data_IF_097351496723
#
_entry.id   IF_097351496723
#
_cell.length_a   1.000
_cell.length_b   1.000
_cell.length_c   1.000
_cell.angle_alpha   90.00
_cell.angle_beta   90.00
_cell.angle_gamma   90.00
#
_symmetry.space_group_name_H-M   'P 1'
#
loop_
_entity.id
_entity.type
_entity.pdbx_description
1 polymer ?
#
# COMPACT_ATOMS: atom_id res chain seq x y z
N UNK A 1 15.83 26.68 14.66
CA UNK A 1 14.44 27.49 14.15
C UNK A 1 13.34 26.93 13.92
N UNK A 2 13.27 25.82 13.07
CA UNK A 2 12.11 25.05 12.34
C UNK A 2 11.10 24.30 13.73
N UNK A 3 12.17 23.65 14.57
CA UNK A 3 11.33 22.71 15.31
C UNK A 3 10.29 23.88 16.50
N UNK A 4 10.60 25.21 16.16
CA UNK A 4 10.19 25.93 17.11
C UNK A 4 9.09 26.59 17.00
N UNK A 5 9.40 26.68 15.21
CA UNK A 5 7.86 26.96 13.84
C UNK A 5 6.80 25.59 14.40
N UNK A 6 7.36 24.78 14.42
CA UNK A 6 6.64 23.28 14.48
C UNK A 6 5.64 23.82 15.46
N UNK A 7 6.37 23.47 16.76
CA UNK A 7 5.87 23.37 17.98
C UNK A 7 4.81 24.39 18.75
N UNK A 8 5.41 25.91 17.98
CA UNK A 8 4.00 26.92 18.39
C UNK A 8 3.12 26.80 17.42
N UNK A 9 3.13 26.44 16.44
CA UNK A 9 2.24 26.41 15.35
C UNK A 9 1.01 24.97 15.66
N UNK A 10 1.58 24.12 16.44
CA UNK A 10 0.71 23.10 16.54
C UNK A 10 0.49 23.14 18.13
N UNK A 11 0.97 24.19 18.92
CA UNK A 11 0.57 24.60 19.91
C UNK A 11 -0.83 25.13 19.60
N UNK A 12 -0.61 26.23 19.13
CA UNK A 12 -1.86 27.20 18.51
C UNK A 12 -3.00 26.70 18.14
N UNK A 13 -2.71 25.32 17.11
CA UNK A 13 -3.65 24.93 16.68
C UNK A 13 -4.71 24.10 17.69
N UNK A 14 -3.78 23.28 18.62
CA UNK A 14 -4.85 22.71 19.46
C UNK A 14 -5.30 23.60 20.40
N UNK A 15 -5.06 24.63 20.79
CA UNK A 15 -5.30 25.67 21.98
C UNK A 15 -6.82 26.31 20.94
N UNK A 16 -6.28 26.21 19.68
CA UNK A 16 -7.54 27.06 19.31
C UNK A 16 -8.65 26.48 19.00
N UNK A 17 -8.74 25.43 18.35
CA UNK A 17 -9.60 24.46 18.37
C UNK A 17 -10.02 23.65 19.68
N UNK A 18 -9.13 23.62 20.84
CA UNK A 18 -9.56 23.11 22.44
C UNK A 18 -10.78 24.36 22.28
N UNK A 19 -9.99 25.45 22.48
CA UNK A 19 -10.94 26.65 23.17
C UNK A 19 -12.37 27.22 22.52
N UNK A 20 -11.90 26.98 20.92
CA UNK A 20 -13.13 27.53 20.37
C UNK A 20 -13.93 26.19 19.98
N UNK A 21 -13.40 25.29 19.88
CA UNK A 21 -14.20 24.01 19.34
C UNK A 21 -15.31 23.00 20.37
N UNK A 22 -14.21 22.40 21.12
CA UNK A 22 -14.44 21.00 21.78
C UNK A 22 -15.14 21.67 22.94
N UNK A 23 -15.19 23.23 23.82
CA UNK A 23 -15.71 23.79 24.54
C UNK A 23 -16.87 24.14 24.59
N UNK A 24 -17.35 24.76 23.26
CA UNK A 24 -18.71 25.22 22.14
C UNK A 24 -19.13 24.34 21.49
N UNK A 25 -18.90 23.37 20.69
CA UNK A 25 -19.44 22.54 19.47
C UNK A 25 -18.35 21.27 19.46
N UNK A 26 -18.88 20.51 20.08
CA UNK A 26 -18.05 19.00 20.54
C UNK A 26 -18.19 18.40 19.00
N UNK A 27 -19.56 18.29 18.62
CA UNK A 27 -19.59 17.40 17.21
C UNK A 27 -18.67 18.18 16.30
N UNK A 28 -18.86 19.51 16.30
CA UNK A 28 -17.88 19.56 15.27
C UNK A 28 -16.32 19.95 15.21
N UNK A 29 -15.98 19.50 16.61
CA UNK A 29 -14.32 19.38 17.20
C UNK A 29 -14.27 18.01 16.40
N UNK A 30 -14.98 17.20 16.61
CA UNK A 30 -15.03 15.62 16.00
C UNK A 30 -14.88 15.27 14.49
N UNK A 31 -15.86 15.93 14.02
CA UNK A 31 -15.83 16.39 11.98
C UNK A 31 -14.22 16.92 11.96
N UNK A 32 -13.80 18.05 12.51
CA UNK A 32 -12.81 18.68 12.59
C UNK A 32 -11.45 17.75 12.37
N UNK A 33 -11.55 17.18 13.63
CA UNK A 33 -10.35 16.18 13.94
C UNK A 33 -10.31 14.71 12.88
N UNK A 34 -11.61 14.35 11.99
CA UNK A 34 -11.82 13.24 11.14
C UNK A 34 -11.26 13.87 9.89
N UNK A 35 -11.36 15.12 9.48
CA UNK A 35 -10.72 15.95 8.54
C UNK A 35 -9.03 16.06 8.60
N UNK A 36 -9.28 16.71 9.63
CA UNK A 36 -7.15 16.57 9.95
C UNK A 36 -6.86 14.90 9.28
N UNK A 37 -7.49 13.93 9.82
CA UNK A 37 -7.13 12.67 10.08
C UNK A 37 -7.17 11.74 8.56
N UNK A 38 -7.62 12.48 7.91
CA UNK A 38 -8.16 12.40 6.11
C UNK A 38 -6.65 12.97 5.36
N UNK A 39 -6.70 14.50 5.54
CA UNK A 39 -5.47 15.23 5.28
C UNK A 39 -4.36 14.68 5.18
N UNK A 40 -3.71 14.26 6.75
CA UNK A 40 -2.44 13.92 6.82
C UNK A 40 -1.82 12.60 6.01
N UNK A 41 -2.47 11.32 5.92
CA UNK A 41 -2.20 10.57 5.22
C UNK A 41 -2.22 10.91 3.78
N UNK A 42 -2.97 11.40 2.96
CA UNK A 42 -2.95 12.28 1.61
C UNK A 42 -1.55 12.79 1.64
N UNK A 43 -1.21 13.84 2.72
CA UNK A 43 -0.08 14.79 2.52
C UNK A 43 1.15 13.62 2.58
N UNK A 44 1.09 12.72 3.52
CA UNK A 44 2.23 11.62 3.50
C UNK A 44 1.99 10.70 2.09
N UNK A 45 1.01 10.57 1.45
CA UNK A 45 1.35 9.75 -0.02
C UNK A 45 1.91 10.70 -0.78
N UNK A 46 1.50 12.03 -0.99
CA UNK A 46 1.95 12.59 -1.99
C UNK A 46 3.18 12.88 -1.79
N UNK A 47 4.12 13.23 -0.80
CA UNK A 47 5.07 13.40 -0.26
C UNK A 47 6.11 12.44 -1.12
N UNK A 48 5.64 10.63 -1.57
CA UNK A 48 6.39 10.12 -2.53
C UNK A 48 6.79 11.10 -3.91
N UNK A 49 5.86 11.53 -4.07
CA UNK A 49 6.01 12.30 -5.60
C UNK A 49 7.14 13.72 -5.29
N UNK A 50 7.58 14.27 -4.07
CA UNK A 50 8.70 14.78 -4.18
C UNK A 50 10.26 14.08 -4.05
N UNK A 51 10.97 14.87 -4.21
CA UNK A 51 12.72 15.05 -3.97
C UNK A 51 12.90 14.43 -2.89
N UNK A 52 13.35 12.84 -2.44
CA UNK A 52 14.26 12.58 -1.38
C UNK A 52 15.29 11.98 -1.93
N UNK A 53 16.55 12.86 -1.54
CA UNK A 53 17.99 12.01 -2.09
C UNK A 53 17.92 10.41 -1.21
N UNK A 54 17.44 10.34 -0.27
CA UNK A 54 17.75 9.20 1.26
C UNK A 54 17.16 7.91 0.45
N UNK A 55 16.37 8.16 -1.12
CA UNK A 55 16.12 6.62 -1.24
C UNK A 55 17.47 6.11 -2.21
N UNK A 56 18.36 6.85 -2.39
CA UNK A 56 19.49 6.37 -2.91
C UNK A 56 20.35 5.89 -1.76
N UNK A 57 20.30 6.54 -0.97
CA UNK A 57 20.66 5.87 0.66
C UNK A 57 21.51 4.51 0.02
N UNK A 58 22.51 3.58 0.09
CA UNK A 58 23.20 2.57 0.45
C UNK A 58 23.83 2.34 1.68
N UNK A 59 23.63 1.62 2.63
CA UNK A 59 24.52 1.73 4.07
C UNK A 59 25.24 2.51 4.79
N UNK A 60 24.90 3.66 5.36
CA UNK A 60 26.18 4.65 5.98
C UNK A 60 25.61 4.79 7.36
N UNK A 61 26.36 4.26 7.95
CA UNK A 61 26.37 4.80 9.78
C UNK A 61 25.86 5.48 9.98
N UNK A 62 26.51 6.64 9.74
CA UNK A 62 26.28 8.16 9.94
C UNK A 62 24.42 8.73 9.72
N UNK A 63 24.05 7.77 9.22
CA UNK A 63 22.43 8.21 8.39
C UNK A 63 21.46 6.55 8.80
N UNK A 64 22.28 5.81 9.16
CA UNK A 64 21.51 4.63 9.86
C UNK A 64 20.20 4.78 10.61
N UNK A 65 20.21 5.85 11.48
CA UNK A 65 19.77 5.94 12.76
C UNK A 65 18.48 6.90 12.26
N UNK A 66 18.64 7.72 10.90
CA UNK A 66 17.41 8.33 10.38
C UNK A 66 16.70 7.12 9.73
N UNK A 67 16.90 6.52 9.57
CA UNK A 67 16.40 5.45 8.37
C UNK A 67 15.22 4.70 9.41
N UNK A 68 15.70 5.03 10.56
CA UNK A 68 14.70 4.24 11.53
C UNK A 68 13.62 5.27 12.47
N UNK A 69 14.20 6.59 12.56
CA UNK A 69 13.02 7.46 13.08
C UNK A 69 12.27 7.69 11.60
N UNK A 70 12.53 8.10 10.37
CA UNK A 70 11.98 7.42 9.39
C UNK A 70 10.78 6.61 9.00
N UNK A 71 10.92 5.34 9.32
CA UNK A 71 10.22 4.46 9.65
C UNK A 71 9.08 4.34 10.57
N UNK A 72 9.83 4.52 11.77
CA UNK A 72 8.70 4.59 13.03
C UNK A 72 7.73 5.75 12.90
N UNK A 73 7.84 7.16 11.95
CA UNK A 73 7.43 8.44 11.93
C UNK A 73 6.01 7.66 10.70
N UNK A 74 6.47 7.20 9.88
CA UNK A 74 5.47 6.60 8.87
C UNK A 74 4.59 5.97 9.21
N UNK A 75 4.71 4.86 10.51
CA UNK A 75 3.69 4.65 11.30
C UNK A 75 2.40 5.16 11.32
N UNK A 76 2.81 6.96 11.65
CA UNK A 76 1.69 7.15 12.12
C UNK A 76 0.67 7.93 10.42
N UNK A 77 0.72 7.74 9.61
CA UNK A 77 -0.26 7.53 8.62
C UNK A 77 -1.17 6.70 8.20
N UNK A 78 -0.87 5.19 8.71
CA UNK A 78 -1.71 4.60 8.94
C UNK A 78 -2.56 4.41 10.38
N UNK A 79 -1.99 4.61 11.23
CA UNK A 79 -2.68 4.39 12.90
C UNK A 79 -3.59 5.98 12.92
N UNK A 80 -2.64 7.30 12.52
CA UNK A 80 -3.86 7.87 13.49
C UNK A 80 -5.06 8.55 12.73
N UNK A 81 -5.39 7.70 11.36
CA UNK A 81 -6.60 7.71 10.70
C UNK A 81 -7.09 6.53 11.45
N UNK A 82 -7.01 5.42 11.47
CA UNK A 82 -7.11 4.25 12.46
C UNK A 82 -7.64 5.09 13.92
N UNK A 83 -7.21 5.55 15.01
CA UNK A 83 -7.08 5.73 15.82
C UNK A 83 -8.61 6.52 16.20
N UNK A 84 -8.55 7.41 14.93
CA UNK A 84 -9.94 8.32 14.96
C UNK A 84 -11.12 7.99 14.59
N UNK A 85 -11.04 7.43 13.89
CA UNK A 85 -12.46 6.77 13.23
C UNK A 85 -12.78 5.46 13.42
N UNK A 86 -12.02 4.59 14.08
CA UNK A 86 -12.02 3.56 15.60
C UNK A 86 -12.53 3.63 16.49
N UNK A 87 -12.95 3.38 17.12
CA UNK A 87 -13.41 2.74 18.72
C UNK A 87 -12.41 1.89 19.40
N UNK A 88 -11.08 1.62 18.48
CA UNK A 88 -9.93 0.69 19.15
C UNK A 88 -9.13 1.26 20.07
N UNK A 89 -9.23 0.80 20.95
CA UNK A 89 -7.81 1.63 22.29
C UNK A 89 -6.32 1.07 21.44
N UNK A 90 -6.52 0.12 20.89
CA UNK A 90 -4.94 -0.55 20.19
C UNK A 90 -4.30 0.91 19.86
N UNK A 91 -4.85 0.97 18.74
CA UNK A 91 -4.55 2.29 17.67
C UNK A 91 -4.33 3.71 18.26
N UNK A 92 -6.13 4.11 19.52
CA UNK A 92 -5.04 5.23 20.35
C UNK A 92 -4.10 5.28 21.39
N UNK A 93 -3.80 3.94 21.65
CA UNK A 93 -2.18 3.63 22.52
C UNK A 93 -1.27 3.94 21.59
N UNK A 94 -1.07 3.51 20.31
CA UNK A 94 0.16 3.37 19.39
C UNK A 94 0.26 4.86 19.16
N UNK A 95 -1.13 5.68 18.80
CA UNK A 95 -1.37 6.86 18.20
C UNK A 95 -0.64 7.94 19.34
N UNK A 96 -1.09 7.55 20.57
CA UNK A 96 -0.74 8.56 21.71
C UNK A 96 0.77 8.72 22.67
N UNK A 97 1.24 6.76 22.37
CA UNK A 97 2.43 6.42 23.31
C UNK A 97 3.66 6.42 22.48
N UNK A 98 3.30 5.75 21.19
CA UNK A 98 4.56 5.90 20.47
C UNK A 98 4.45 6.86 19.20
N UNK A 99 3.01 7.37 18.27
CA UNK A 99 3.27 7.92 17.23
C UNK A 99 3.36 9.69 17.62
N UNK A 100 3.25 10.35 18.70
CA UNK A 100 3.18 11.56 19.23
C UNK A 100 4.57 11.81 20.03
N UNK A 101 5.04 10.76 20.64
CA UNK A 101 6.52 10.81 21.07
C UNK A 101 7.99 10.49 19.41
N UNK A 102 7.32 10.02 18.62
CA UNK A 102 8.26 9.61 17.30
C UNK A 102 7.99 11.18 16.38
N UNK A 103 6.97 11.43 16.26
CA UNK A 103 6.72 13.04 15.89
C UNK A 103 7.47 14.03 16.38
N UNK A 104 7.28 14.04 17.56
CA UNK A 104 8.38 15.21 18.65
C UNK A 104 9.86 14.89 18.25
N UNK A 105 10.46 13.64 18.15
CA UNK A 105 11.03 13.06 18.08
C UNK A 105 12.08 13.84 16.56
N UNK A 106 11.21 13.23 15.67
CA UNK A 106 11.16 13.74 14.40
C UNK A 106 11.30 15.30 13.71
N UNK A 107 10.80 15.82 15.04
CA UNK A 107 10.40 17.21 14.93
C UNK A 107 12.07 18.09 15.22
N UNK A 108 12.38 17.38 16.34
CA UNK A 108 14.25 17.45 16.93
C UNK A 108 15.44 17.51 15.42
N UNK A 109 14.93 16.16 15.01
CA UNK A 109 16.02 15.62 13.88
C UNK A 109 15.68 16.21 12.63
N UNK A 110 14.29 16.87 12.35
CA UNK A 110 14.21 17.89 11.18
C UNK A 110 14.79 18.36 10.09
N UNK A 111 15.65 19.08 10.64
CA UNK A 111 16.87 19.65 10.16
C UNK A 111 17.80 18.66 8.81
N UNK A 112 18.03 17.60 9.56
CA UNK A 112 18.76 16.36 9.07
C UNK A 112 17.72 16.00 8.17
N UNK A 113 16.71 15.79 8.54
CA UNK A 113 15.98 14.90 7.55
C UNK A 113 15.83 15.98 6.18
N UNK A 114 15.30 16.99 6.37
CA UNK A 114 15.48 18.21 5.20
C UNK A 114 16.40 18.31 4.67
N UNK A 115 17.27 17.93 4.87
CA UNK A 115 18.84 17.97 4.08
C UNK A 115 18.28 16.66 2.66
N UNK A 116 18.30 15.63 3.06
CA UNK A 116 17.78 14.94 1.93
C UNK A 116 16.72 15.29 1.50
N UNK A 117 15.86 15.82 1.48
CA UNK A 117 15.05 16.23 0.88
C UNK A 117 14.84 17.76 0.11
N UNK A 118 16.19 18.64 0.25
CA UNK A 118 16.59 19.47 -0.55
C UNK A 118 17.85 19.03 -1.35
N UNK A 119 18.42 18.08 -0.92
CA UNK A 119 19.54 17.53 -1.45
C UNK A 119 19.47 17.46 -3.61
N UNK A 120 20.10 17.38 -4.31
CA UNK A 120 19.50 16.81 -6.33
C UNK A 120 19.57 15.53 -6.38
N UNK A 121 20.12 14.34 -5.21
CA UNK A 121 19.81 13.60 -5.44
C UNK A 121 18.89 12.46 -5.55
N UNK A 122 17.38 13.11 -5.68
CA UNK A 122 16.32 12.45 -5.14
C UNK A 122 15.61 12.20 -6.62
N UNK A 123 15.26 11.55 -7.11
CA UNK A 123 14.39 11.23 -8.65
C UNK A 123 12.70 12.23 -8.32
N UNK A 124 12.37 12.29 -7.75
CA UNK A 124 11.05 13.02 -7.34
C UNK A 124 10.79 14.41 -7.79
N UNK A 125 9.61 15.01 -7.57
CA UNK A 125 9.69 16.45 -8.44
C UNK A 125 10.35 17.26 -7.30
N UNK A 126 10.81 18.05 -8.05
CA UNK A 126 11.96 19.27 -7.19
C UNK A 126 10.62 20.16 -7.25
N UNK A 127 10.47 20.47 -5.72
CA UNK A 127 9.58 22.02 -5.66
C UNK A 127 10.32 23.25 -5.25
N UNK A 128 10.26 24.24 -5.41
CA UNK A 128 11.49 25.39 -4.40
C UNK A 128 11.18 25.13 -3.26
N UNK A 129 12.29 25.40 -2.86
CA UNK A 129 12.82 25.20 -1.30
C UNK A 129 11.90 25.52 -0.72
N UNK A 130 11.12 26.90 -0.88
CA UNK A 130 10.06 27.64 0.31
C UNK A 130 8.85 26.52 0.65
N UNK A 131 8.61 25.69 -0.58
CA UNK A 131 7.13 25.02 -0.78
C UNK A 131 7.93 23.46 0.40
N UNK A 132 8.68 23.20 0.13
CA UNK A 132 9.22 21.87 0.28
C UNK A 132 9.45 21.93 2.40
N UNK A 133 10.12 23.67 2.71
CA UNK A 133 9.86 23.31 3.82
C UNK A 133 8.07 23.70 4.41
N UNK A 134 7.73 24.38 3.70
CA UNK A 134 5.88 24.32 4.29
C UNK A 134 5.35 23.20 3.96
N UNK A 135 5.30 22.41 3.28
CA UNK A 135 4.62 20.67 3.21
C UNK A 135 5.26 20.23 4.02
N UNK A 136 6.35 20.26 4.18
CA UNK A 136 7.16 19.05 5.45
C UNK A 136 6.47 19.87 7.02
N UNK A 137 6.72 20.94 7.25
CA UNK A 137 6.34 21.74 8.40
C UNK A 137 4.30 21.32 8.31
N UNK A 138 3.31 21.29 7.44
CA UNK A 138 2.07 21.17 7.82
C UNK A 138 1.93 19.89 7.99
N UNK A 139 2.62 18.46 7.43
CA UNK A 139 2.68 17.35 7.56
C UNK A 139 3.04 17.06 9.16
N UNK A 140 4.12 17.21 9.44
CA UNK A 140 4.78 17.19 10.95
C UNK A 140 3.86 18.11 12.20
N UNK A 141 3.32 18.75 11.65
CA UNK A 141 2.30 19.82 12.60
C UNK A 141 1.19 19.15 12.64
N UNK A 142 0.21 18.39 11.31
CA UNK A 142 -0.50 17.61 11.86
C UNK A 142 -0.24 16.17 12.31
N UNK A 143 1.01 15.73 12.47
CA UNK A 143 1.69 14.07 12.90
C UNK A 143 1.44 14.34 14.78
N UNK A 144 1.89 15.87 14.91
CA UNK A 144 1.89 16.07 16.43
C UNK A 144 0.29 16.63 17.30
N UNK A 145 -0.73 17.16 16.05
CA UNK A 145 -2.36 17.56 16.38
C UNK A 145 -2.47 16.67 16.37
N UNK A 146 -2.55 16.02 15.33
CA UNK A 146 -4.00 14.25 15.73
C UNK A 146 -3.94 13.88 16.64
N UNK A 147 -2.97 13.17 17.39
CA UNK A 147 -3.27 11.93 18.42
C UNK A 147 -3.34 13.19 19.82
N UNK A 148 -3.00 14.19 19.89
CA UNK A 148 -2.96 15.40 20.72
C UNK A 148 -4.58 15.64 21.08
N UNK A 149 -5.20 16.10 19.63
CA UNK A 149 -6.85 16.18 19.70
C UNK A 149 -7.76 15.12 20.16
N UNK A 150 -6.92 13.60 19.55
CA UNK A 150 -7.49 12.29 19.96
C UNK A 150 -7.74 12.28 21.26
N UNK A 151 -6.73 12.53 21.37
CA UNK A 151 -6.71 12.09 23.45
C UNK A 151 -7.89 12.68 24.21
N UNK A 152 -7.65 14.42 24.05
CA UNK A 152 -8.63 15.29 24.39
C UNK A 152 -9.96 14.49 23.56
N UNK A 153 -10.33 14.37 22.94
CA UNK A 153 -11.74 13.86 21.75
C UNK A 153 -12.09 12.75 22.68
N UNK A 154 -11.63 11.80 22.87
CA UNK A 154 -12.20 10.56 23.48
C UNK A 154 -11.69 10.51 25.17
N UNK A 155 -11.16 11.58 26.25
CA UNK A 155 -10.23 11.76 26.87
C UNK A 155 -9.29 10.50 27.57
N UNK A 156 -8.56 9.76 26.18
CA UNK A 156 -7.90 8.74 26.13
C UNK A 156 -6.79 8.70 27.17
N UNK A 157 -7.34 7.65 27.99
CA UNK A 157 -6.02 7.13 28.81
C UNK A 157 -5.54 5.58 28.75
N UNK A 158 -4.65 5.25 28.30
CA UNK A 158 -3.35 3.96 28.73
C UNK A 158 -4.37 3.51 30.04
N UNK A 159 -4.64 1.86 30.25
CA UNK A 159 -4.32 1.07 31.48
C UNK A 159 -3.58 0.72 31.93
N UNK A 160 -3.08 1.31 33.28
CA UNK A 160 -1.96 0.94 33.91
C UNK A 160 -1.80 -0.54 34.72
N UNK A 161 -2.85 -0.30 35.11
CA UNK A 161 -3.83 -1.90 35.82
C UNK A 161 -3.28 -2.60 36.00
N UNK A 162 -3.30 -3.34 34.61
CA UNK A 162 -3.18 -4.85 34.19
C UNK A 162 -1.97 -4.57 33.32
N UNK A 163 -0.96 -5.29 32.52
CA UNK A 163 -0.19 -5.14 31.82
C UNK A 163 -0.26 -5.98 30.51
N UNK A 164 -1.36 -6.24 30.35
CA UNK A 164 -1.92 -6.68 29.10
C UNK A 164 -2.26 -5.69 28.22
N UNK A 165 -2.75 -4.50 28.43
CA UNK A 165 -3.40 -3.46 27.77
C UNK A 165 -1.86 -2.84 26.94
N UNK A 166 -0.66 -2.37 28.02
CA UNK A 166 0.68 -2.07 27.67
C UNK A 166 1.43 -2.98 26.67
N UNK A 167 1.53 -3.97 27.37
CA UNK A 167 1.99 -5.36 26.13
C UNK A 167 1.55 -5.46 25.07
N UNK A 168 0.08 -5.48 24.79
CA UNK A 168 -0.65 -5.66 23.37
C UNK A 168 -0.07 -4.26 22.77
N UNK A 169 -0.27 -2.76 22.89
CA UNK A 169 0.29 -2.02 22.47
C UNK A 169 1.94 -2.13 21.87
N UNK A 170 3.01 -2.49 22.81
CA UNK A 170 4.27 -2.83 22.37
C UNK A 170 5.05 -3.79 21.60
N UNK A 171 3.72 -5.33 21.97
CA UNK A 171 4.21 -5.65 21.09
C UNK A 171 3.19 -5.97 19.40
N UNK A 172 2.68 -4.85 19.11
CA UNK A 172 2.11 -4.84 17.94
C UNK A 172 2.79 -3.75 17.19
N UNK A 173 4.38 -3.23 17.96
CA UNK A 173 4.75 -1.94 17.33
C UNK A 173 5.22 -2.66 16.34
N UNK A 174 6.30 -3.69 16.64
CA UNK A 174 7.40 -4.28 15.49
C UNK A 174 6.15 -4.91 13.98
N UNK A 175 4.77 -5.36 14.83
CA UNK A 175 4.36 -5.36 13.39
C UNK A 175 4.17 -4.59 12.54
N UNK A 176 3.46 -3.11 13.39
CA UNK A 176 3.25 -2.52 12.79
C UNK A 176 4.36 -1.73 11.76
N UNK A 177 5.61 -1.35 12.38
CA UNK A 177 7.05 -0.78 11.91
C UNK A 177 7.18 -2.00 10.60
N UNK A 178 7.02 -3.40 10.67
CA UNK A 178 7.02 -4.18 9.15
C UNK A 178 6.01 -3.63 8.41
N UNK A 179 5.03 -3.93 8.84
CA UNK A 179 3.89 -3.24 7.68
C UNK A 179 4.11 -2.03 7.06
N UNK A 180 4.84 -1.15 7.13
CA UNK A 180 4.87 0.24 7.00
C UNK A 180 6.31 0.36 6.86
N UNK A 181 6.79 -0.53 7.02
CA UNK A 181 8.93 -0.53 6.05
C UNK A 181 8.85 -0.14 4.79
N UNK A 182 9.52 1.36 4.68
CA UNK A 182 9.85 1.70 3.44
C UNK A 182 10.76 1.43 2.39
N UNK A 183 10.38 0.53 1.44
CA UNK A 183 10.84 -0.43 0.43
C UNK A 183 12.80 0.18 0.71
N UNK A 184 13.03 0.95 0.54
CA UNK A 184 15.00 1.66 1.26
C UNK A 184 15.41 1.49 2.56
N UNK A 185 14.24 0.52 3.64
CA UNK A 185 15.23 1.16 4.86
C UNK A 185 15.55 -0.21 4.73
N UNK A 186 15.50 -1.76 4.40
CA UNK A 186 16.97 -2.79 3.96
C UNK A 186 18.19 -2.31 3.46
N UNK A 187 18.13 -1.74 2.58
CA UNK A 187 19.59 -1.00 2.05
C UNK A 187 19.78 -0.14 2.55
N UNK A 188 19.41 1.06 3.28
CA UNK A 188 20.04 1.92 3.90
C UNK A 188 20.22 1.76 5.09
N UNK A 189 19.46 0.72 5.54
CA UNK A 189 20.37 0.07 6.96
C UNK A 189 21.25 -1.46 7.30
N UNK A 190 21.32 -2.09 5.97
CA UNK A 190 22.19 -3.11 5.81
C UNK A 190 23.23 -2.88 4.30
N UNK A 191 22.55 -2.34 3.51
CA UNK A 191 23.42 -2.49 2.23
C UNK A 191 22.41 -3.19 1.17
N UNK A 192 23.63 -3.80 0.21
CA UNK A 192 22.89 -4.75 -0.76
C UNK A 192 23.71 -5.69 -0.17
N UNK A 193 22.79 -6.83 -0.26
CA UNK A 193 22.95 -8.48 0.23
C UNK A 193 23.76 -9.09 -0.72
N UNK A 194 23.85 -8.93 -2.01
CA UNK A 194 24.63 -9.89 -2.87
C UNK A 194 23.86 -11.43 -2.88
N UNK A 195 22.54 -11.49 -2.38
CA UNK A 195 21.92 -12.66 -2.63
C UNK A 195 21.07 -12.68 -3.88
N UNK A 196 21.21 -13.90 -4.55
CA UNK A 196 20.67 -13.63 -5.99
C UNK A 196 19.28 -14.00 -5.58
N UNK A 197 18.27 -12.97 -6.52
CA UNK A 197 17.02 -13.18 -6.16
C UNK A 197 16.50 -13.38 -7.43
N UNK A 198 16.96 -14.08 -8.51
CA UNK A 198 16.29 -14.98 -9.49
C UNK A 198 15.12 -15.16 -9.48
N UNK A 199 14.31 -15.62 -10.40
CA UNK A 199 13.04 -16.65 -10.33
C UNK A 199 13.46 -17.62 -9.98
N UNK A 200 12.50 -17.98 -9.02
CA UNK A 200 12.38 -19.83 -8.81
C UNK A 200 13.34 -19.68 -7.50
N UNK A 201 14.36 -18.52 -7.07
CA UNK A 201 15.41 -18.94 -5.69
C UNK A 201 14.80 -18.69 -4.54
N UNK A 202 15.54 -19.48 -3.86
CA UNK A 202 15.29 -19.40 -1.86
C UNK A 202 14.69 -18.07 -1.52
N UNK A 203 15.26 -17.30 -2.01
CA UNK A 203 14.12 -15.73 -1.72
C UNK A 203 12.59 -15.71 -1.97
N UNK A 204 12.55 -16.21 -3.29
CA UNK A 204 11.42 -15.99 -3.75
C UNK A 204 10.39 -17.00 -3.43
N UNK A 205 10.85 -18.58 -3.00
CA UNK A 205 9.99 -19.27 -2.30
C UNK A 205 9.96 -18.95 -0.78
N UNK A 206 10.63 -18.46 -0.20
CA UNK A 206 10.85 -17.65 1.17
C UNK A 206 9.41 -16.81 1.20
N UNK A 207 9.45 -15.61 0.40
CA UNK A 207 8.82 -14.51 -0.09
C UNK A 207 7.13 -15.62 0.15
N UNK A 208 7.14 -16.29 -1.10
CA UNK A 208 5.93 -16.60 -0.97
C UNK A 208 5.34 -17.40 0.33
N UNK A 209 6.05 -18.16 0.81
CA UNK A 209 5.55 -18.73 2.27
C UNK A 209 5.48 -18.09 3.39
N UNK A 210 6.41 -17.27 3.48
CA UNK A 210 5.56 -15.89 4.08
C UNK A 210 4.80 -14.96 3.92
N UNK A 211 4.39 -14.68 2.98
CA UNK A 211 2.97 -14.22 2.30
C UNK A 211 1.90 -15.42 2.64
N UNK A 212 1.75 -16.49 2.58
CA UNK A 212 1.09 -17.55 2.70
C UNK A 212 0.72 -17.47 4.39
N UNK A 213 1.98 -17.91 5.19
CA UNK A 213 1.75 -17.63 6.41
C UNK A 213 1.31 -16.45 7.22
N UNK A 214 1.81 -15.44 6.43
CA UNK A 214 1.04 -13.99 7.60
C UNK A 214 -0.56 -13.66 7.09
N UNK A 215 -0.76 -13.79 5.79
CA UNK A 215 -2.23 -14.46 5.80
C UNK A 215 -2.85 -15.25 6.64
N UNK A 216 -2.42 -16.32 6.72
CA UNK A 216 -2.86 -17.33 7.51
C UNK A 216 -2.97 -16.72 9.17
N UNK A 217 -1.85 -15.86 9.58
CA UNK A 217 -2.01 -15.83 10.47
C UNK A 217 -2.91 -14.39 10.94
N UNK A 218 -2.73 -13.69 10.57
CA UNK A 218 -3.96 -12.93 10.64
C UNK A 218 -5.21 -13.04 10.80
N UNK A 219 -5.77 -13.94 10.16
CA UNK A 219 -6.99 -14.30 9.95
C UNK A 219 -6.88 -15.29 10.87
N UNK A 220 -6.20 -15.69 11.67
CA UNK A 220 -6.85 -16.66 12.78
C UNK A 220 -5.88 -15.21 14.25
N UNK A 221 -5.28 -14.96 14.24
CA UNK A 221 -5.53 -13.57 14.85
C UNK A 221 -6.94 -12.55 14.96
N UNK A 222 -7.45 -12.47 13.93
CA UNK A 222 -8.63 -11.69 13.84
C UNK A 222 -10.04 -12.78 13.50
N UNK A 223 -10.20 -13.87 13.33
CA UNK A 223 -11.45 -13.99 12.69
C UNK A 223 -12.48 -14.65 14.19
N UNK A 224 -11.99 -14.37 15.10
CA UNK A 224 -12.72 -14.66 16.54
C UNK A 224 -13.16 -13.08 17.16
N UNK A 225 -12.28 -11.66 16.71
CA UNK A 225 -12.46 -9.97 16.67
C UNK A 225 -14.23 -10.04 15.66
N UNK A 226 -14.64 -8.73 16.89
CA UNK A 226 -15.65 -7.96 16.36
C UNK A 226 -15.63 -7.17 14.87
N UNK A 227 -16.93 -7.47 14.37
CA UNK A 227 -16.21 -7.14 12.52
C UNK A 227 -16.01 -5.32 12.57
N UNK A 228 -16.00 -4.43 13.55
CA UNK A 228 -15.42 -3.61 13.38
C UNK A 228 -14.14 -3.32 13.72
N UNK A 229 -13.27 -4.52 14.56
CA UNK A 229 -11.63 -4.64 14.80
C UNK A 229 -11.32 -4.67 13.22
N UNK A 230 -11.99 -5.94 12.47
CA UNK A 230 -11.74 -6.70 11.26
C UNK A 230 -11.67 -5.42 9.80
N UNK A 231 -12.85 -4.61 10.47
CA UNK A 231 -12.53 -3.48 9.15
C UNK A 231 -11.49 -2.23 9.36
N UNK A 232 -11.26 -1.99 10.75
CA UNK A 232 -10.34 -1.22 10.94
C UNK A 232 -9.33 -1.73 10.17
N UNK A 233 -8.75 -3.23 10.64
CA UNK A 233 -7.56 -3.71 10.04
C UNK A 233 -7.23 -3.86 8.49
N UNK A 234 -8.21 -3.87 7.79
CA UNK A 234 -8.26 -3.85 6.28
C UNK A 234 -8.13 -2.11 5.96
N UNK A 235 -8.48 -1.16 6.90
CA UNK A 235 -8.42 0.07 6.71
C UNK A 235 -7.11 0.31 7.02
N UNK A 236 -6.17 0.02 7.73
CA UNK A 236 -5.02 -0.25 7.91
C UNK A 236 -4.11 -0.84 6.78
N UNK A 237 -4.40 -1.95 6.95
CA UNK A 237 -3.27 -2.55 5.52
C UNK A 237 -3.55 -1.60 4.18
N UNK A 238 -4.99 -1.14 3.90
CA UNK A 238 -5.04 -0.82 2.66
C UNK A 238 -4.64 0.75 2.47
N UNK A 239 -4.48 1.89 3.53
CA UNK A 239 -3.42 2.76 3.34
C UNK A 239 -1.87 2.32 3.77
N UNK A 240 -1.22 0.62 4.45
CA UNK A 240 -0.35 0.60 4.18
C UNK A 240 0.09 0.35 2.67
N UNK A 241 -0.71 -0.59 1.89
CA UNK A 241 -0.72 -0.89 0.76
C UNK A 241 -0.43 0.46 -0.88
N UNK A 242 -1.40 1.74 -0.18
CA UNK A 242 -0.98 3.20 -0.70
C UNK A 242 0.29 3.46 -0.51
N UNK A 243 0.69 3.47 0.98
CA UNK A 243 2.16 3.59 1.24
C UNK A 243 2.92 2.90 0.47
N UNK A 244 2.98 1.78 0.04
CA UNK A 244 3.93 1.31 -0.87
C UNK A 244 3.90 1.61 -2.06
N UNK A 245 2.71 1.45 -2.84
CA UNK A 245 2.35 1.59 -4.32
C UNK A 245 2.78 2.81 -4.56
N UNK A 246 2.71 3.83 -3.93
CA UNK A 246 3.19 5.32 -4.14
C UNK A 246 4.59 5.45 -4.05
N UNK A 247 5.34 4.54 -3.05
CA UNK A 247 6.68 4.97 -2.59
C UNK A 247 8.03 4.96 -4.12
N UNK A 248 7.79 3.79 -4.87
CA UNK A 248 7.81 3.97 -6.42
C UNK A 248 8.26 5.56 -6.99
N UNK A 249 7.63 6.37 -6.46
CA UNK A 249 7.67 7.59 -7.22
C UNK A 249 8.76 8.66 -6.91
N UNK A 250 9.39 7.99 -5.56
CA UNK A 250 10.47 8.30 -5.19
C UNK A 250 11.99 8.25 -5.85
N UNK A 251 11.72 7.12 -6.95
CA UNK A 251 12.78 7.14 -7.60
C UNK A 251 12.31 7.72 -9.00
N UNK A 252 11.40 8.69 -9.26
CA UNK A 252 10.49 9.60 -9.96
C UNK A 252 9.75 9.06 -10.98
N UNK A 253 9.09 9.98 -11.37
CA UNK A 253 8.15 10.03 -12.45
C UNK A 253 8.21 9.73 -13.54
N UNK A 254 7.43 9.13 -14.41
CA UNK A 254 7.85 8.42 -15.59
C UNK A 254 6.01 8.01 -15.83
N UNK A 255 5.78 8.07 -17.23
CA UNK A 255 4.56 7.90 -17.72
C UNK A 255 4.67 6.21 -17.90
N UNK A 256 5.84 5.36 -18.18
CA UNK A 256 6.02 4.44 -17.43
C UNK A 256 5.85 3.56 -16.29
N UNK A 257 6.09 4.55 -15.02
CA UNK A 257 5.83 4.15 -13.64
C UNK A 257 3.73 4.72 -13.27
N UNK A 258 3.22 5.29 -14.25
CA UNK A 258 2.29 5.19 -13.61
C UNK A 258 1.25 4.39 -12.78
N UNK A 259 0.16 4.44 -11.96
CA UNK A 259 -0.18 3.00 -11.59
C UNK A 259 -1.20 2.71 -11.85
N UNK A 260 -1.06 2.93 -13.51
CA UNK A 260 -2.05 1.74 -14.36
C UNK A 260 -1.61 0.70 -14.52
N UNK A 261 -0.78 0.26 -13.89
CA UNK A 261 -0.71 -1.64 -14.19
C UNK A 261 -1.73 -2.09 -13.14
N UNK A 262 -2.15 -3.20 -13.07
CA UNK A 262 -3.00 -3.85 -12.73
C UNK A 262 -3.19 -4.35 -11.25
N UNK A 263 -1.60 -4.27 -10.97
CA UNK A 263 -1.33 -4.28 -9.53
C UNK A 263 -1.62 -3.19 -8.74
N UNK A 264 -0.82 -1.85 -9.31
CA UNK A 264 -0.88 -0.67 -8.93
C UNK A 264 -2.21 -0.01 -9.08
N UNK A 265 -3.11 -0.31 -10.12
CA UNK A 265 -4.19 0.00 -9.47
C UNK A 265 -5.40 -0.11 -8.46
N UNK A 266 -5.15 -1.67 -8.11
CA UNK A 266 -5.34 -2.49 -7.23
C UNK A 266 -5.85 -1.89 -5.84
N UNK A 267 -4.22 -1.21 -5.39
CA UNK A 267 -4.25 0.19 -4.53
C UNK A 267 -5.35 1.15 -4.49
N UNK A 268 -5.48 1.40 -4.85
CA UNK A 268 -6.43 2.68 -4.90
C UNK A 268 -7.62 2.05 -5.57
N UNK A 269 -8.01 0.41 -5.87
CA UNK A 269 -9.41 0.56 -6.01
C UNK A 269 -10.29 -0.14 -4.58
N UNK A 270 -9.16 -1.03 -3.81
CA UNK A 270 -8.81 -1.52 -2.78
C UNK A 270 -9.16 -0.29 -1.63
N UNK A 271 -8.50 0.93 -1.64
CA UNK A 271 -9.09 1.62 -1.01
C UNK A 271 -10.14 2.77 -1.14
N UNK A 272 -10.53 2.40 -1.98
CA UNK A 272 -12.10 3.10 -2.42
C UNK A 272 -13.16 2.18 -2.32
N UNK A 273 -13.05 0.72 -2.21
CA UNK A 273 -13.84 -0.32 -2.18
C UNK A 273 -14.39 -0.46 -0.76
N UNK A 274 -12.82 -0.90 0.28
CA UNK A 274 -12.82 -0.37 1.91
C UNK A 274 -13.59 0.25 2.16
N UNK A 275 -13.09 2.02 2.26
CA UNK A 275 -13.41 3.02 2.60
C UNK A 275 -14.91 3.44 2.33
N UNK A 276 -15.53 3.06 1.14
CA UNK A 276 -16.55 3.76 0.52
C UNK A 276 -17.40 2.08 0.85
N UNK A 277 -16.94 1.04 1.05
CA UNK A 277 -18.05 -0.26 1.46
C UNK A 277 -18.80 -0.72 0.15
N UNK A 278 -18.05 -0.40 -1.16
CA UNK A 278 -18.77 -0.88 -2.52
C UNK A 278 -17.95 -2.71 -2.80
N UNK A 279 -18.89 -3.21 -2.92
CA UNK A 279 -19.02 -4.74 -3.33
C UNK A 279 -18.32 -4.58 -4.34
N UNK A 280 -18.91 -3.65 -5.53
CA UNK A 280 -18.79 -4.60 -6.74
C UNK A 280 -16.88 -3.92 -7.32
N UNK A 281 -16.55 -3.26 -6.47
CA UNK A 281 -14.76 -2.56 -6.85
C UNK A 281 -14.03 -3.74 -5.49
N UNK A 282 -14.09 -3.95 -4.85
CA UNK A 282 -14.46 -5.40 -4.09
C UNK A 282 -13.86 -6.23 -4.73
N UNK A 283 -15.11 -6.75 -5.47
CA UNK A 283 -15.16 -7.85 -6.12
C UNK A 283 -14.41 -8.25 -7.49
N UNK A 284 -13.85 -6.98 -8.62
CA UNK A 284 -13.49 -7.00 -9.44
C UNK A 284 -11.78 -7.08 -8.66
N UNK A 285 -11.30 -6.24 -7.74
CA UNK A 285 -10.35 -6.59 -7.24
C UNK A 285 -9.70 -7.73 -6.64
N UNK A 286 -10.68 -8.48 -6.30
CA UNK A 286 -10.74 -9.65 -5.81
C UNK A 286 -10.56 -10.60 -6.45
N UNK A 287 -11.30 -10.82 -7.94
CA UNK A 287 -11.42 -11.60 -8.90
C UNK A 287 -10.36 -11.52 -10.03
N UNK A 288 -9.78 -10.28 -10.19
CA UNK A 288 -9.32 -9.87 -11.02
C UNK A 288 -7.43 -9.51 -10.80
N UNK A 289 -7.54 -8.95 -9.70
CA UNK A 289 -6.46 -8.85 -8.83
C UNK A 289 -5.39 -9.83 -8.58
N UNK A 290 -6.24 -10.32 -7.04
CA UNK A 290 -5.20 -11.87 -7.16
C UNK A 290 -5.23 -12.97 -8.33
N UNK A 291 -5.65 -12.88 -9.03
CA UNK A 291 -5.17 -13.81 -10.39
C UNK A 291 -3.87 -12.74 -11.35
N UNK A 292 -3.93 -11.92 -11.25
CA UNK A 292 -2.86 -10.64 -11.59
C UNK A 292 -1.60 -10.80 -10.54
N UNK A 293 -2.01 -10.73 -9.23
CA UNK A 293 -1.08 -10.74 -8.33
C UNK A 293 -0.75 -12.24 -8.21
N UNK A 294 -1.10 -13.38 -8.64
CA UNK A 294 -0.91 -14.62 -8.60
C UNK A 294 0.30 -14.71 -9.61
N UNK A 295 -0.25 -14.58 -10.80
CA UNK A 295 0.87 -14.67 -11.83
C UNK A 295 1.97 -13.60 -11.64
N UNK A 296 1.87 -12.34 -11.45
CA UNK A 296 3.20 -11.93 -10.79
C UNK A 296 3.89 -12.41 -10.15
N UNK A 297 3.53 -12.73 -8.98
CA UNK A 297 4.24 -13.32 -7.59
C UNK A 297 5.03 -15.03 -7.80
N UNK A 298 4.16 -15.56 -8.80
CA UNK A 298 5.01 -16.86 -9.27
C UNK A 298 6.06 -16.87 -10.41
N UNK A 299 5.65 -15.66 -11.18
CA UNK A 299 6.92 -15.20 -12.35
C UNK A 299 7.90 -13.99 -11.99
N UNK A 300 7.51 -14.30 -10.52
CA UNK A 300 8.78 -12.70 -10.31
C UNK A 300 10.10 -13.10 -10.21
N UNK A 301 10.97 -11.49 -10.97
CA UNK A 301 12.47 -12.37 -11.15
C UNK A 301 12.75 -10.89 -10.76
N UNK A 302 13.45 -10.75 -9.39
CA UNK A 302 13.68 -9.85 -9.01
C UNK A 302 15.56 -9.64 -9.06
N UNK A 303 15.99 -10.14 -10.03
CA UNK A 303 17.55 -9.73 -10.86
C UNK A 303 18.46 -9.75 -9.30
N UNK A 304 19.27 -8.86 -9.31
CA UNK A 304 20.54 -9.43 -8.55
C UNK A 304 20.83 -9.02 -7.33
N UNK A 305 19.89 -8.14 -6.88
CA UNK A 305 19.85 -7.59 -4.88
C UNK A 305 18.39 -8.01 -4.36
N UNK A 306 18.57 -8.97 -3.23
CA UNK A 306 17.18 -8.63 -2.42
C UNK A 306 16.91 -7.63 -2.07
N UNK A 307 17.98 -6.61 -1.54
CA UNK A 307 17.58 -5.59 -0.28
C UNK A 307 17.07 -4.20 -1.53
N UNK A 308 17.44 -4.47 -2.68
CA UNK A 308 17.26 -3.36 -3.57
C UNK A 308 15.71 -2.64 -3.30
N UNK A 309 16.33 -1.62 -3.67
CA UNK A 309 14.34 -0.81 -3.59
C UNK A 309 13.53 -0.90 -4.78
N UNK A 310 14.18 -1.63 -5.55
CA UNK A 310 12.92 -1.82 -6.75
C UNK A 310 12.37 -3.68 -6.11
N UNK A 311 13.21 -4.80 -5.70
CA UNK A 311 13.07 -5.78 -5.30
C UNK A 311 11.75 -5.92 -3.93
N UNK A 312 12.17 -4.99 -3.17
CA UNK A 312 11.24 -4.63 -1.58
C UNK A 312 10.18 -3.46 -2.57
N UNK A 313 10.04 -3.15 -3.19
CA UNK A 313 9.17 -2.28 -3.34
C UNK A 313 7.90 -3.17 -4.24
N UNK A 314 8.37 -4.30 -5.18
CA UNK A 314 7.63 -5.28 -6.22
C UNK A 314 7.10 -6.18 -4.74
N UNK A 315 7.97 -6.76 -3.48
CA UNK A 315 7.60 -7.34 -2.83
C UNK A 315 6.50 -6.62 -2.20
N UNK A 316 6.55 -5.93 -1.59
CA UNK A 316 5.73 -5.57 -0.87
C UNK A 316 4.18 -5.07 -1.63
N UNK A 317 4.38 -4.56 -2.50
CA UNK A 317 3.10 -4.27 -3.81
C UNK A 317 2.33 -5.29 -3.93
N UNK A 318 3.23 -6.90 -3.95
CA UNK A 318 2.19 -7.78 -4.75
C UNK A 318 1.94 -8.64 -3.36
N UNK A 319 2.44 -8.42 -1.85
CA UNK A 319 2.16 -9.03 -0.39
C UNK A 319 0.71 -8.36 -0.44
N UNK A 320 0.54 -6.84 -0.58
CA UNK A 320 -0.59 -6.41 0.13
C UNK A 320 -1.57 -6.37 -1.14
N UNK A 321 -1.46 -6.57 -2.30
CA UNK A 321 -2.62 -6.74 -3.27
C UNK A 321 -3.24 -8.18 -3.37
N UNK A 322 -2.35 -9.02 -2.85
CA UNK A 322 -2.89 -10.62 -2.47
C UNK A 322 -3.48 -10.47 -0.88
N UNK A 323 -3.15 -10.06 0.16
CA UNK A 323 -3.21 -9.92 1.26
C UNK A 323 -4.88 -9.53 1.90
N UNK A 324 -5.19 -8.09 1.14
CA UNK A 324 -5.76 -7.27 1.70
C UNK A 324 -7.67 -7.93 1.32
N UNK A 325 -7.55 -8.06 0.03
CA UNK A 325 -8.34 -9.37 -0.72
C UNK A 325 -8.97 -10.56 0.06
N UNK A 326 -7.99 -11.21 -0.17
CA UNK A 326 -8.15 -12.20 0.96
C UNK A 326 -8.46 -12.34 1.92
N UNK A 327 -7.47 -11.32 3.24
CA UNK A 327 -8.46 -11.06 4.28
C UNK A 327 -9.69 -10.82 4.49
N UNK A 328 -10.36 -9.43 3.68
CA UNK A 328 -11.53 -8.93 3.21
C UNK A 328 -12.93 -9.52 3.32
N UNK A 329 -11.91 -10.90 2.31
CA UNK A 329 -13.10 -11.88 1.87
C UNK A 329 -13.47 -13.06 3.22
N UNK A 330 -12.31 -13.47 3.65
CA UNK A 330 -12.15 -14.62 4.73
C UNK A 330 -12.80 -13.79 6.15
N UNK A 331 -12.19 -12.93 6.38
CA UNK A 331 -12.84 -12.22 7.90
C UNK A 331 -14.43 -12.07 7.36
N UNK A 332 -14.72 -12.04 6.67
CA UNK A 332 -16.55 -11.68 6.25
C UNK A 332 -16.83 -10.06 6.00
N UNK A 333 -15.69 -9.30 5.83
CA UNK A 333 -15.94 -7.98 6.04
C UNK A 333 -16.75 -7.63 4.43
N UNK A 334 -16.24 -8.34 3.77
CA UNK A 334 -17.21 -8.61 2.40
C UNK A 334 -18.41 -9.65 2.01
N UNK A 335 -19.50 -9.67 1.64
CA UNK A 335 -20.11 -10.40 1.03
C UNK A 335 -18.55 -11.76 0.17
N UNK A 336 -19.83 -13.01 0.75
CA UNK A 336 -18.96 -13.71 -0.71
C UNK A 336 -19.41 -13.90 -1.85
N UNK A 337 -18.04 -13.92 -2.60
CA UNK A 337 -18.60 -13.93 -4.40
C UNK A 337 -19.63 -14.81 -4.74
N UNK A 338 -20.45 -14.40 -5.64
CA UNK A 338 -21.71 -14.87 -6.32
C UNK A 338 -21.22 -14.72 -8.12
N UNK A 339 -22.69 -15.00 -8.81
CA UNK A 339 -21.96 -14.68 -10.16
C UNK A 339 -22.06 -13.40 -10.78
N UNK A 340 -22.90 -13.02 -10.16
CA UNK A 340 -22.95 -11.11 -10.44
C UNK A 340 -21.83 -11.05 -10.28
N UNK A 341 -21.12 -10.98 -9.25
CA UNK A 341 -19.85 -10.67 -9.16
C UNK A 341 -18.92 -10.97 -10.13
N UNK A 342 -18.60 -12.76 -10.85
CA UNK A 342 -17.74 -12.87 -11.74
C UNK A 342 -18.28 -12.06 -13.10
N UNK A 343 -19.77 -11.41 -13.64
CA UNK A 343 -19.87 -10.96 -14.47
C UNK A 343 -19.62 -9.53 -14.59
N UNK A 344 -19.51 -8.70 -13.07
CA UNK A 344 -19.17 -7.41 -12.74
C UNK A 344 -17.50 -7.52 -13.29
N UNK A 345 -17.05 -8.28 -12.32
CA UNK A 345 -15.01 -8.36 -12.22
C UNK A 345 -15.11 -8.52 -13.80
N UNK A 346 -15.71 -9.54 -14.74
CA UNK A 346 -15.15 -9.73 -16.54
C UNK A 346 -15.80 -8.29 -17.23
N UNK A 347 -16.62 -8.01 -17.32
CA UNK A 347 -16.60 -6.11 -17.54
C UNK A 347 -15.62 -4.93 -17.13
N UNK A 348 -15.86 -4.98 -16.08
CA UNK A 348 -14.59 -4.15 -15.24
C UNK A 348 -13.40 -4.11 -15.82
N UNK A 349 -12.80 -5.41 -16.16
CA UNK A 349 -11.59 -5.76 -16.43
C UNK A 349 -11.48 -5.72 -18.01
N UNK A 350 -13.00 -6.26 -19.11
CA UNK A 350 -12.66 -5.71 -20.49
C UNK A 350 -12.70 -4.32 -20.28
N UNK A 351 -12.96 -3.52 -19.26
CA UNK A 351 -13.13 -2.12 -19.90
C UNK A 351 -11.40 -1.76 -19.33
N UNK A 352 -11.28 -2.13 -18.23
CA UNK A 352 -9.52 -1.63 -17.67
C UNK A 352 -8.65 -1.97 -19.34
N UNK A 353 -8.92 -3.12 -19.23
CA UNK A 353 -7.66 -4.03 -20.40
C UNK A 353 -7.60 -3.04 -21.84
N UNK A 354 -9.20 -2.63 -22.24
CA UNK A 354 -9.27 -1.75 -23.68
C UNK A 354 -8.68 -0.36 -23.17
N UNK A 355 -8.76 -0.02 -22.30
CA UNK A 355 -8.26 1.61 -21.80
C UNK A 355 -6.57 0.85 -21.60
N UNK A 356 -6.15 0.29 -21.15
CA UNK A 356 -4.68 -0.29 -20.92
C UNK A 356 -4.36 -0.20 -22.44
N UNK A 357 -4.89 -1.06 -22.84
CA UNK A 357 -4.22 -1.12 -24.29
C UNK A 357 -4.67 0.29 -25.24
N UNK A 358 -5.28 1.04 -25.16
CA UNK A 358 -5.31 2.32 -26.22
C UNK A 358 -4.47 3.19 -25.24
N UNK A 359 -4.12 3.47 -24.24
CA UNK A 359 -3.31 4.62 -23.21
C UNK A 359 -1.78 3.89 -23.75
N UNK A 360 -1.77 2.56 -24.07
CA UNK A 360 -0.52 1.99 -23.69
C UNK A 360 0.10 2.60 -25.45
N UNK A 361 -0.91 2.19 -26.14
CA UNK A 361 -0.71 2.46 -27.35
C UNK A 361 -0.38 4.08 -27.99
N UNK A 362 -1.46 5.21 -27.31
CA UNK A 362 -0.74 6.25 -27.15
C UNK A 362 0.39 6.75 -26.79
N UNK A 363 0.80 6.00 -25.58
CA UNK A 363 1.92 6.28 -24.97
C UNK A 363 3.20 5.82 -25.63
N UNK A 364 3.24 5.12 -26.22
CA UNK A 364 4.37 4.12 -27.01
C UNK A 364 4.24 4.84 -28.15
N UNK A 365 3.40 5.68 -29.20
CA UNK A 365 2.91 6.44 -29.82
C UNK A 365 4.27 7.57 -29.99
N UNK A 366 3.84 8.24 -28.81
CA UNK A 366 4.26 9.78 -28.44
C UNK A 366 5.56 9.98 -27.83
N UNK A 367 6.01 8.79 -27.08
CA UNK A 367 7.50 8.21 -26.48
C UNK A 367 8.26 7.52 -26.56
N UNK A 368 9.24 7.59 -27.68
CA UNK A 368 10.06 6.58 -27.90
C UNK A 368 11.06 6.63 -27.72
N UNK A 369 11.48 7.82 -27.14
CA UNK A 369 12.86 8.07 -26.59
C UNK A 369 13.09 7.87 -25.30
N UNK A 370 11.80 7.80 -24.29
CA UNK A 370 12.10 7.18 -23.22
C UNK A 370 12.90 6.31 -22.55
N UNK A 371 13.34 5.63 -23.35
CA UNK A 371 14.28 4.47 -22.94
C UNK A 371 13.82 2.96 -22.60
N UNK A 372 12.27 3.20 -21.90
CA UNK A 372 11.50 2.01 -21.62
C UNK A 372 10.02 2.22 -22.63
N UNK A 373 9.18 1.24 -23.37
CA UNK A 373 8.18 1.18 -23.34
C UNK A 373 6.95 0.98 -22.16
N UNK A 374 6.36 1.61 -22.22
CA UNK A 374 5.07 1.32 -21.33
C UNK A 374 4.12 -0.03 -22.01
N UNK A 375 4.82 -0.85 -20.71
CA UNK A 375 3.69 -2.55 -21.29
C UNK A 375 3.02 -2.93 -19.71
N UNK A 376 1.88 -2.02 -19.85
CA UNK A 376 0.79 -2.46 -19.37
C UNK A 376 0.26 -4.16 -19.83
N UNK A 377 0.44 -4.74 -18.78
CA UNK A 377 0.03 -6.21 -19.00
C UNK A 377 0.79 -7.36 -19.64
N UNK A 378 1.87 -6.62 -19.86
CA UNK A 378 2.64 -7.15 -21.23
C UNK A 378 2.18 -7.81 -22.40
N UNK A 379 1.47 -6.50 -22.42
CA UNK A 379 0.64 -6.93 -24.09
C UNK A 379 1.44 -6.65 -25.32
N UNK A 380 2.50 -5.38 -25.33
CA UNK A 380 3.15 -4.88 -26.31
C UNK A 380 4.48 -5.22 -25.89
N UNK A 381 5.01 -6.60 -25.05
CA UNK A 381 6.55 -6.81 -25.02
C UNK A 381 6.39 -8.14 -25.39
N UNK A 382 6.70 -8.75 -26.97
CA UNK A 382 6.84 -10.02 -27.49
C UNK A 382 7.55 -10.90 -26.69
N UNK A 383 8.81 -10.27 -27.02
CA UNK A 383 10.20 -11.45 -25.89
C UNK A 383 9.82 -11.46 -24.55
N UNK A 384 9.45 -10.26 -23.93
CA UNK A 384 9.42 -10.70 -22.23
C UNK A 384 7.76 -11.71 -22.41
N UNK A 385 6.62 -11.42 -23.12
CA UNK A 385 5.48 -12.82 -23.21
C UNK A 385 6.17 -14.04 -23.53
N UNK A 386 6.84 -14.47 -24.54
CA UNK A 386 7.76 -15.95 -24.92
C UNK A 386 8.52 -16.10 -23.54
N UNK A 387 8.93 -15.29 -23.12
CA UNK A 387 9.74 -15.81 -21.80
C UNK A 387 8.82 -16.69 -20.68
N UNK A 388 7.56 -16.19 -20.43
CA UNK A 388 6.57 -16.60 -19.74
C UNK A 388 5.66 -17.64 -20.30
N UNK A 389 5.42 -17.58 -21.63
CA UNK A 389 4.58 -18.16 -22.08
C UNK A 389 4.84 -18.64 -24.07
N UNK A 390 5.63 -19.52 -23.71
CA UNK A 390 7.13 -19.54 -25.17
C UNK A 390 6.13 -19.94 -26.21
N UNK A 391 4.69 -21.01 -26.17
CA UNK A 391 3.48 -21.07 -27.06
C UNK A 391 2.96 -20.12 -27.60
N UNK A 392 3.15 -18.90 -27.37
CA UNK A 392 2.47 -17.93 -27.93
C UNK A 392 3.57 -17.28 -29.15
N UNK A 393 4.45 -17.52 -29.39
CA UNK A 393 5.64 -17.18 -30.24
C UNK A 393 4.67 -17.14 -31.64
N UNK A 394 3.58 -17.79 -31.98
CA UNK A 394 2.62 -17.85 -33.38
C UNK A 394 2.00 -16.52 -33.44
N UNK A 395 1.98 -15.68 -31.83
CA UNK A 395 1.09 -14.74 -32.30
C UNK A 395 2.16 -13.26 -32.73
N UNK A 396 3.48 -13.64 -33.05
CA UNK A 396 4.02 -12.53 -33.67
C UNK A 396 4.44 -12.26 -34.87
N UNK A 397 3.32 -12.91 -35.33
CA UNK A 397 3.10 -13.57 -36.86
C UNK A 397 2.49 -12.13 -37.65
N UNK A 398 1.50 -11.85 -36.95
CA UNK A 398 0.80 -10.59 -37.41
C UNK A 398 1.30 -9.53 -36.37
N UNK A 399 2.43 -8.36 -37.18
CA UNK A 399 2.38 -7.43 -35.65
C UNK A 399 1.70 -5.81 -36.83
N UNK A 400 1.31 -5.09 -36.52
CA UNK A 400 0.85 -3.57 -37.29
C UNK A 400 2.35 -3.16 -36.80
N UNK A 401 2.93 -1.94 -37.51
CA UNK A 401 3.65 -0.60 -37.44
C UNK A 401 3.01 0.23 -37.19
N UNK A 402 3.35 1.55 -36.42
CA UNK A 402 2.42 2.78 -36.76
C UNK A 402 3.62 3.56 -36.41
N UNK A 403 4.70 4.20 -37.53
CA UNK A 403 5.79 4.69 -36.92
C UNK A 403 7.10 3.84 -36.65
N UNK A 404 7.10 4.10 -35.07
CA UNK A 404 7.74 3.64 -34.11
C UNK A 404 7.29 2.90 -33.22
N UNK A 405 6.12 2.56 -33.51
CA UNK A 405 5.22 1.91 -32.13
C UNK A 405 5.03 0.79 -33.24
N UNK A 406 5.48 -0.86 -32.18
CA UNK A 406 5.42 -2.19 -32.76
C UNK A 406 3.74 -2.41 -32.03
N UNK A 407 2.88 -3.35 -32.38
CA UNK A 407 1.86 -3.95 -31.88
C UNK A 407 1.72 -5.31 -32.46
N UNK A 408 1.25 -5.87 -31.41
CA UNK A 408 1.00 -7.71 -31.70
C UNK A 408 -0.52 -7.81 -31.22
N UNK A 409 -1.49 -7.70 -32.00
CA UNK A 409 -2.94 -7.81 -31.98
C UNK A 409 -3.31 -9.04 -31.54
N UNK A 410 -2.63 -10.72 -32.31
CA UNK A 410 -3.08 -12.03 -31.65
C UNK A 410 -2.59 -11.91 -30.29
N UNK A 411 -1.49 -11.07 -30.02
CA UNK A 411 -0.59 -11.24 -28.64
C UNK A 411 -1.45 -11.35 -27.72
N UNK A 412 -1.83 -9.35 -28.03
CA UNK A 412 -3.03 -8.80 -27.21
C UNK A 412 -4.56 -9.44 -27.30
N UNK A 413 -4.81 -10.28 -28.01
CA UNK A 413 -6.27 -11.24 -28.01
C UNK A 413 -6.07 -12.32 -26.97
N UNK A 414 -4.75 -13.22 -27.31
CA UNK A 414 -4.30 -14.39 -26.19
C UNK A 414 -4.20 -14.06 -25.23
N UNK A 415 -3.41 -13.09 -24.54
CA UNK A 415 -3.12 -12.74 -23.40
C UNK A 415 -4.26 -12.11 -22.47
N UNK A 416 -6.15 -11.68 -23.14
CA UNK A 416 -7.10 -11.14 -22.75
C UNK A 416 -7.83 -12.23 -22.35
N UNK A 417 -7.82 -13.29 -23.46
CA UNK A 417 -8.54 -15.22 -23.05
C UNK A 417 -8.09 -15.60 -22.46
N UNK A 418 -6.70 -15.63 -22.24
CA UNK A 418 -6.27 -16.64 -21.42
C UNK A 418 -6.57 -15.62 -19.86
N UNK A 419 -6.50 -14.88 -19.79
CA UNK A 419 -6.86 -13.64 -18.49
C UNK A 419 -8.06 -14.19 -18.15
N UNK A 420 -9.03 -13.89 -19.04
CA UNK A 420 -10.40 -14.23 -18.67
C UNK A 420 -10.55 -15.65 -17.96
N UNK A 421 -10.05 -16.28 -18.50
CA UNK A 421 -9.88 -17.99 -18.50
C UNK A 421 -9.26 -18.06 -16.66
N UNK A 422 -8.44 -17.65 -16.46
CA UNK A 422 -8.03 -17.51 -15.33
C UNK A 422 -8.79 -16.94 -14.25
N UNK A 423 -9.57 -16.37 -14.26
CA UNK A 423 -10.81 -15.46 -13.86
C UNK A 423 -11.83 -16.38 -13.88
N UNK A 424 -11.88 -17.17 -14.43
CA UNK A 424 -13.01 -17.81 -14.48
C UNK A 424 -12.94 -19.34 -13.59
N UNK A 425 -12.04 -19.57 -13.90
CA UNK A 425 -11.27 -20.73 -13.06
C UNK A 425 -11.16 -20.34 -11.45
N UNK A 426 -10.52 -18.78 -11.16
CA UNK A 426 -10.36 -18.67 -9.77
C UNK A 426 -11.53 -18.23 -9.09
N UNK A 427 -12.47 -17.74 -9.65
CA UNK A 427 -14.09 -18.08 -9.40
C UNK A 427 -14.72 -19.24 -9.03
N UNK A 428 -14.45 -20.52 -9.57
CA UNK A 428 -14.77 -21.76 -9.52
C UNK A 428 -14.12 -22.40 -8.39
N UNK A 429 -12.66 -22.35 -8.53
CA UNK A 429 -12.17 -22.59 -7.55
C UNK A 429 -12.83 -21.87 -5.76
N UNK A 430 -12.53 -20.59 -5.96
CA UNK A 430 -13.39 -20.15 -4.65
C UNK A 430 -14.87 -20.42 -3.96
N UNK A 431 -15.91 -21.05 -5.28
CA UNK A 431 -17.12 -21.44 -4.89
C UNK A 431 -16.23 -22.81 -4.74
N UNK A 432 -15.84 -23.85 -5.25
CA UNK A 432 -15.28 -24.92 -4.40
C UNK A 432 -14.92 -24.94 -2.72
N UNK A 433 -14.25 -23.81 -2.43
CA UNK A 433 -13.77 -23.39 -1.97
C UNK A 433 -15.04 -23.44 -0.17
N UNK A 434 -16.06 -22.94 -0.31
CA UNK A 434 -17.16 -22.48 -0.01
C UNK A 434 -18.25 -23.40 -0.05
N UNK A 435 -18.16 -24.33 -0.88
CA UNK A 435 -18.89 -25.65 -0.81
C UNK A 435 -18.32 -26.65 0.33
N UNK A 436 -17.14 -26.36 0.37
CA UNK A 436 -16.59 -28.22 1.20
C UNK A 436 -16.62 -27.09 2.44
N UNK A 437 -16.85 -25.96 2.98
CA UNK A 437 -16.87 -25.27 4.35
C UNK A 437 -18.34 -25.24 4.41
N UNK A 438 -19.06 -25.10 3.63
CA UNK A 438 -20.97 -25.34 4.07
C UNK A 438 -20.93 -26.93 4.40
N UNK A 439 -20.52 -27.56 3.21
CA UNK A 439 -20.61 -29.08 3.96
C UNK A 439 -19.92 -29.41 5.40
N UNK A 440 -19.01 -29.20 5.87
CA UNK A 440 -18.37 -29.02 7.14
C UNK A 440 -19.29 -28.70 8.09
N UNK A 441 -19.31 -27.38 8.26
CA UNK A 441 -20.49 -26.44 8.76
C UNK A 441 -21.93 -27.74 9.29
N UNK A 442 -22.48 -28.21 7.93
CA UNK A 442 -24.09 -29.10 8.15
C UNK A 442 -23.73 -30.50 8.71
N UNK A 443 -22.64 -30.75 8.82
CA UNK A 443 -22.16 -32.14 9.35
C UNK A 443 -21.65 -32.02 10.93
N UNK A 444 -21.56 -31.14 11.66
CA UNK A 444 -21.57 -30.57 12.80
C UNK A 444 -22.62 -30.07 13.35
N UNK A 445 -23.56 -29.31 12.59
CA UNK A 445 -24.97 -29.44 13.38
C UNK A 445 -25.68 -30.48 13.43
N UNK A 446 -25.36 -31.51 12.49
CA UNK A 446 -26.25 -32.68 12.95
C UNK A 446 -25.63 -33.75 13.73
N UNK A 447 -24.34 -33.12 14.28
CA UNK A 447 -23.84 -34.01 15.30
C UNK A 447 -24.09 -33.68 16.95
N UNK A 448 -24.24 -32.44 16.97
CA UNK A 448 -24.85 -31.65 18.26
C UNK A 448 -25.83 -31.75 18.20
#
# INVERSE_FOLDING_TARGET
MFPTIVFVLSAAIVTALYLTLKKNKPDTFIKVLKVLAVIYPIIGILRFLLSDSFVELVFNMADGYESYIRWAYYIGYAVLPCSVFFDLRLYRNIASFFSLPVAIVYTVTFEHSMSHFLAEGGGGIMLPVPLRYIYHIIELTLALVIPVLMIMATDHRMKLDSAKEPLTALLSIPFIMLIMMPSYIPQSTVGFTSIPSGSFSVLHFSWIALLILAIVAVYFFYKKRSLEDKYALLVFLTIAQLFHTNSIFLRGFTLSRMPLQLCSIAAFFYFVAIIFKKQKIFDFCYLVNIVGGAVAIVLADFGSDAFSFWNLHYIYEHTFVMMVPILGLSLGVFPRVDKKSLKHALIIFAIYFVSSFILGSVINAVSPEEGYPVNFFYMFDLERALDYVPFVGFTGAIHILWGEFEMYPLLVGTIYVIFNLLIIGFYYMTRGIYRIRDRKCAKVEKLN
#
